data_IF_410821114944
#
_entry.id   IF_410821114944
#
_cell.length_a   1.000
_cell.length_b   1.000
_cell.length_c   1.000
_cell.angle_alpha   90.00
_cell.angle_beta   90.00
_cell.angle_gamma   90.00
#
_symmetry.space_group_name_H-M   'P 1'
#
loop_
_entity.id
_entity.type
_entity.pdbx_description
1 polymer ?
#
# COMPACT_ATOMS: atom_id res chain seq x y z
N UNK A 1 11.97 8.78 -12.58
CA UNK A 1 10.89 8.70 -13.22
C UNK A 1 10.38 9.37 -13.96
N UNK A 2 10.03 9.46 -15.15
CA UNK A 2 9.24 10.06 -16.56
C UNK A 2 8.47 11.21 -15.35
N UNK A 3 8.60 12.69 -15.88
CA UNK A 3 7.47 13.88 -16.25
C UNK A 3 7.05 13.92 -17.67
N UNK A 4 5.36 13.62 -17.82
CA UNK A 4 4.89 13.82 -18.88
C UNK A 4 4.27 14.92 -18.52
N UNK A 5 3.66 15.10 -19.83
CA UNK A 5 2.80 16.30 -20.45
C UNK A 5 1.14 15.96 -20.71
N UNK A 6 0.30 16.01 -20.35
CA UNK A 6 -0.64 15.19 -19.98
C UNK A 6 -1.48 15.58 -21.72
N UNK A 7 -1.27 16.87 -21.65
CA UNK A 7 -1.60 17.32 -22.90
C UNK A 7 -1.69 16.69 -24.26
N UNK A 8 0.18 16.99 -24.44
CA UNK A 8 0.47 16.77 -25.19
C UNK A 8 1.30 15.22 -25.85
N UNK A 9 1.33 14.49 -24.74
CA UNK A 9 1.83 13.19 -24.06
C UNK A 9 3.51 12.83 -24.16
N UNK A 10 4.15 14.61 -24.23
CA UNK A 10 5.47 14.03 -24.50
C UNK A 10 6.29 13.76 -22.96
N UNK A 11 7.20 13.31 -22.87
CA UNK A 11 8.06 13.52 -21.73
C UNK A 11 8.70 14.95 -21.48
N UNK A 12 8.72 15.85 -20.79
CA UNK A 12 9.16 17.04 -20.15
C UNK A 12 10.11 17.25 -19.60
N UNK A 13 10.35 15.61 -18.47
CA UNK A 13 11.22 15.99 -17.39
C UNK A 13 11.63 14.59 -16.68
N UNK A 14 12.77 14.15 -16.31
CA UNK A 14 13.10 12.91 -15.65
C UNK A 14 13.86 13.21 -14.65
N UNK A 15 13.38 12.35 -13.01
CA UNK A 15 13.48 12.75 -12.08
C UNK A 15 14.64 11.42 -11.76
N UNK A 16 16.18 11.45 -11.37
CA UNK A 16 16.80 10.00 -10.90
C UNK A 16 16.38 9.97 -9.91
N UNK A 17 16.51 8.63 -9.74
CA UNK A 17 15.97 7.92 -8.35
C UNK A 17 17.12 6.70 -7.98
N UNK A 18 18.25 6.78 -8.77
CA UNK A 18 19.17 5.70 -8.47
C UNK A 18 20.17 5.71 -7.34
N UNK A 19 20.18 7.25 -6.46
CA UNK A 19 20.75 7.45 -5.52
C UNK A 19 20.11 6.92 -3.95
N UNK A 20 18.72 6.89 -3.94
CA UNK A 20 17.63 5.99 -3.16
C UNK A 20 17.80 4.88 -3.66
N UNK A 21 18.02 4.26 -4.31
CA UNK A 21 18.44 2.70 -4.26
C UNK A 21 18.81 1.86 -2.96
N UNK A 22 18.86 1.69 -2.24
CA UNK A 22 19.11 0.60 -1.24
C UNK A 22 19.38 -1.13 -0.88
N UNK A 23 20.77 -1.33 -0.65
CA UNK A 23 20.46 -2.95 -0.39
C UNK A 23 20.55 -3.89 -1.87
N UNK A 24 20.39 -3.09 -2.67
CA UNK A 24 20.37 -3.67 -4.29
C UNK A 24 21.32 -4.94 -4.29
N UNK A 25 21.00 -6.00 -4.96
CA UNK A 25 22.01 -6.84 -5.63
C UNK A 25 22.58 -6.40 -7.48
N UNK A 26 23.78 -6.85 -7.19
CA UNK A 26 24.39 -6.70 -8.66
C UNK A 26 24.15 -5.69 -9.56
N UNK A 27 24.50 -4.50 -8.84
CA UNK A 27 24.22 -2.83 -9.16
C UNK A 27 23.34 -2.94 -10.19
N UNK A 28 22.06 -3.17 -9.51
CA UNK A 28 20.90 -2.50 -9.77
C UNK A 28 20.43 -1.63 -8.65
N UNK A 29 19.85 0.13 -9.58
CA UNK A 29 20.00 1.10 -8.70
C UNK A 29 18.44 1.77 -9.26
N UNK A 30 17.42 0.41 -9.30
CA UNK A 30 15.90 1.12 -9.30
C UNK A 30 15.22 0.76 -7.62
N UNK A 31 14.65 1.91 -7.51
CA UNK A 31 14.76 1.37 -5.78
C UNK A 31 12.86 1.20 -5.84
N UNK A 32 12.42 0.96 -7.31
CA UNK A 32 10.76 0.25 -7.49
C UNK A 32 10.08 1.53 -6.94
N UNK A 33 10.07 2.71 -7.51
CA UNK A 33 8.56 3.81 -6.97
C UNK A 33 7.01 3.05 -7.40
N UNK A 34 6.65 3.45 -6.13
CA UNK A 34 5.45 2.55 -6.16
C UNK A 34 4.28 3.91 -6.06
N UNK A 35 3.17 4.09 -6.01
CA UNK A 35 2.06 4.43 -5.76
C UNK A 35 2.46 6.14 -5.15
N UNK A 36 1.84 7.02 -5.54
CA UNK A 36 2.41 8.49 -4.64
C UNK A 36 0.96 9.06 -4.66
N UNK A 37 1.45 10.03 -3.72
CA UNK A 37 0.18 10.89 -3.10
C UNK A 37 1.14 12.15 -3.64
N UNK A 38 0.37 13.44 -3.62
CA UNK A 38 0.72 15.07 -3.86
C UNK A 38 0.50 15.65 -2.23
N UNK A 39 0.72 15.88 -0.95
CA UNK A 39 0.25 17.41 0.22
C UNK A 39 1.24 18.29 0.28
N UNK A 40 0.54 19.50 -0.02
CA UNK A 40 1.01 21.14 0.28
C UNK A 40 2.31 20.53 -0.59
N UNK A 41 2.98 20.49 -1.72
CA UNK A 41 3.76 21.03 -2.73
C UNK A 41 4.66 19.76 -2.91
N UNK A 42 4.53 18.80 -1.89
CA UNK A 42 5.65 17.76 -2.02
C UNK A 42 4.65 16.22 -2.40
N UNK A 43 5.37 15.88 -3.32
CA UNK A 43 5.41 14.42 -3.98
C UNK A 43 6.11 12.96 -3.19
N UNK A 44 4.96 12.61 -2.35
CA UNK A 44 5.51 11.82 -1.71
C UNK A 44 5.37 9.94 -2.40
N UNK A 45 6.28 9.45 -2.87
CA UNK A 45 6.60 8.28 -3.59
C UNK A 45 6.96 7.06 -2.58
N UNK A 46 5.73 6.17 -2.24
CA UNK A 46 6.68 4.75 -2.24
C UNK A 46 7.64 3.77 -2.45
N UNK A 47 8.49 3.17 -1.86
CA UNK A 47 10.00 2.77 -2.52
C UNK A 47 9.72 1.07 -2.24
N UNK A 48 9.23 0.31 -2.92
CA UNK A 48 9.37 -1.27 -2.82
C UNK A 48 11.22 -1.66 -2.44
N UNK A 49 12.23 -1.33 -2.79
CA UNK A 49 13.41 -1.13 -2.50
C UNK A 49 13.81 -3.02 -2.05
N UNK A 50 13.47 -3.40 -3.67
CA UNK A 50 13.63 -4.63 -3.71
C UNK A 50 15.50 -5.17 -3.76
N UNK A 51 15.35 -6.58 -2.82
CA UNK A 51 16.80 -7.13 -2.92
C UNK A 51 17.72 -7.08 -4.64
N UNK A 52 16.46 -8.02 -5.19
CA UNK A 52 16.26 -8.74 -6.11
C UNK A 52 14.65 -9.19 -6.38
N UNK A 53 14.40 -9.77 -7.79
CA UNK A 53 12.97 -9.80 -7.56
C UNK A 53 12.07 -10.13 -6.64
N UNK A 54 10.77 -9.70 -5.98
CA UNK A 54 10.38 -9.85 -5.15
C UNK A 54 10.47 -10.34 -3.93
N UNK A 55 11.69 -9.44 -3.60
CA UNK A 55 12.71 -10.17 -2.24
C UNK A 55 13.19 -8.79 -1.54
N UNK A 56 12.27 -8.18 -0.55
CA UNK A 56 12.29 -6.95 -0.39
C UNK A 56 13.32 -6.85 0.71
N UNK A 57 13.69 -5.89 0.89
CA UNK A 57 14.46 -4.56 1.86
C UNK A 57 13.34 -4.76 2.91
N UNK A 58 13.86 -5.03 4.32
CA UNK A 58 13.06 -4.85 5.44
C UNK A 58 12.66 -3.43 5.86
N UNK A 59 11.67 -2.93 6.14
CA UNK A 59 11.47 -1.43 6.39
C UNK A 59 10.73 -0.50 5.21
N UNK A 60 9.80 0.93 5.59
CA UNK A 60 9.08 1.13 4.35
C UNK A 60 9.97 2.45 4.04
N UNK A 61 9.98 2.90 3.05
CA UNK A 61 10.76 4.07 2.76
C UNK A 61 9.65 4.69 1.67
N UNK A 62 9.80 6.09 1.66
CA UNK A 62 9.36 7.45 1.12
C UNK A 62 9.95 8.28 0.63
N UNK A 63 10.08 8.51 -1.03
CA UNK A 63 10.91 9.41 -1.20
C UNK A 63 10.28 10.28 -1.14
N UNK A 64 10.43 11.75 -1.27
CA UNK A 64 9.52 13.44 -1.13
C UNK A 64 10.42 13.94 -1.97
N UNK A 65 10.06 14.73 -3.08
CA UNK A 65 10.12 15.32 -3.85
C UNK A 65 9.16 16.68 -3.66
N UNK A 66 10.06 17.88 -4.26
CA UNK A 66 9.38 19.18 -4.11
C UNK A 66 8.79 19.20 -5.93
N UNK A 67 7.35 19.16 -5.81
CA UNK A 67 6.62 19.28 -7.22
C UNK A 67 6.71 20.62 -7.85
N UNK A 68 8.04 21.70 -7.17
CA UNK A 68 8.11 22.74 -8.40
C UNK A 68 9.17 22.94 -8.81
N UNK A 69 10.14 22.29 -8.32
CA UNK A 69 11.79 21.88 -8.69
C UNK A 69 11.50 20.82 -9.32
N UNK A 70 10.94 19.87 -9.05
CA UNK A 70 11.22 18.33 -9.50
C UNK A 70 12.34 17.93 -8.74
N UNK A 71 12.50 17.89 -7.59
CA UNK A 71 13.91 17.72 -7.14
C UNK A 71 13.67 16.42 -5.61
N UNK A 72 13.85 15.51 -5.23
CA UNK A 72 14.55 14.99 -4.21
C UNK A 72 14.42 16.01 -3.04
N UNK A 73 13.86 15.94 -2.05
CA UNK A 73 14.13 16.52 -0.85
C UNK A 73 14.92 15.61 0.16
N UNK A 74 14.12 14.30 0.26
CA UNK A 74 14.55 13.64 1.43
C UNK A 74 13.78 12.25 0.94
N UNK A 75 14.78 11.11 1.72
CA UNK A 75 14.00 9.74 1.87
C UNK A 75 13.78 9.70 3.47
N UNK A 76 12.68 9.16 3.83
CA UNK A 76 12.49 9.46 5.06
C UNK A 76 11.80 7.23 5.05
N UNK A 77 11.95 6.28 6.27
CA UNK A 77 12.01 5.11 6.41
C UNK A 77 11.56 5.01 7.82
N UNK A 78 10.69 3.66 7.69
CA UNK A 78 10.47 3.20 9.11
C UNK A 78 10.56 1.80 9.19
N UNK A 79 10.92 1.21 10.01
CA UNK A 79 11.69 -0.48 9.95
C UNK A 79 10.14 -1.36 11.03
N UNK A 80 8.89 0.02 10.71
CA UNK A 80 7.85 -1.26 11.62
C UNK A 80 7.19 -1.44 10.79
N UNK A 81 7.21 -1.39 9.37
CA UNK A 81 6.48 -1.72 8.02
C UNK A 81 7.50 -2.09 6.58
N UNK A 82 7.07 -2.77 6.53
CA UNK A 82 8.02 -3.26 4.66
C UNK A 82 6.88 -2.73 3.78
N UNK A 83 8.01 -2.50 2.51
CA UNK A 83 7.46 -2.30 0.89
C UNK A 83 6.36 -1.03 1.15
N UNK A 84 6.67 0.42 1.52
CA UNK A 84 5.81 1.35 1.29
C UNK A 84 5.02 1.38 0.06
N UNK A 85 3.47 1.42 -0.28
CA UNK A 85 2.55 1.12 -1.25
C UNK A 85 3.90 0.84 -2.69
N UNK A 86 4.02 -0.40 -2.89
CA UNK A 86 4.71 -1.80 -3.61
C UNK A 86 3.99 -1.90 -4.81
N UNK A 87 3.14 -1.98 -5.26
CA UNK A 87 2.10 -2.67 -6.64
C UNK A 87 0.97 -2.30 -6.18
N UNK A 88 0.60 -2.15 -7.79
CA UNK A 88 -0.55 -1.63 -8.12
C UNK A 88 -1.78 -1.81 -7.95
N UNK A 89 -2.05 -2.98 -7.11
CA UNK A 89 -3.47 -3.09 -6.53
C UNK A 89 -3.48 -3.13 -5.30
N UNK A 90 -2.59 -2.88 -4.38
CA UNK A 90 -2.95 -2.03 -2.69
C UNK A 90 -3.33 -0.95 -2.72
N UNK A 91 -3.47 -0.43 -3.38
CA UNK A 91 -4.39 0.84 -3.71
C UNK A 91 -3.52 2.32 -3.23
N UNK A 92 -3.79 3.15 -3.43
CA UNK A 92 -2.81 4.66 -2.98
C UNK A 92 -2.85 5.08 -1.81
N UNK A 93 -2.01 5.77 -1.59
CA UNK A 93 -1.59 6.74 -0.14
C UNK A 93 -2.92 7.60 -0.27
N UNK A 94 -3.27 8.02 0.81
CA UNK A 94 -4.50 8.88 0.90
C UNK A 94 -4.17 9.84 2.15
N UNK A 95 -4.78 10.72 2.03
CA UNK A 95 -4.95 12.00 3.02
C UNK A 95 -6.29 12.19 3.54
N UNK A 96 -6.76 11.97 4.87
CA UNK A 96 -7.64 12.06 5.92
C UNK A 96 -8.32 13.77 5.64
N UNK A 97 -9.23 13.80 6.13
CA UNK A 97 -9.72 15.04 6.42
C UNK A 97 -9.11 16.12 7.51
N UNK A 98 -8.54 15.70 8.48
CA UNK A 98 -7.49 15.64 9.61
C UNK A 98 -5.82 16.72 8.47
N UNK A 99 -6.00 16.14 7.52
CA UNK A 99 -4.43 16.22 6.37
C UNK A 99 -3.49 15.71 6.61
N UNK A 100 -3.78 14.53 7.47
CA UNK A 100 -3.00 13.21 8.19
C UNK A 100 -2.40 12.58 6.79
N UNK A 101 -1.39 12.16 6.36
CA UNK A 101 -1.15 10.98 5.34
C UNK A 101 -0.94 9.69 5.67
N UNK A 102 -1.47 8.79 5.20
CA UNK A 102 -1.92 7.34 5.69
C UNK A 102 -0.61 6.21 4.52
N UNK A 103 0.01 5.84 4.55
CA UNK A 103 0.63 4.74 3.66
C UNK A 103 0.82 3.29 4.12
N UNK A 104 0.21 2.69 3.50
CA UNK A 104 0.02 1.41 3.65
C UNK A 104 1.31 0.75 3.04
N UNK A 105 1.93 -0.02 3.73
CA UNK A 105 2.55 -1.05 3.68
C UNK A 105 2.73 -2.55 3.15
N UNK A 106 2.80 -3.34 2.16
CA UNK A 106 1.94 -4.54 1.91
C UNK A 106 3.02 -5.54 2.32
N UNK A 107 4.12 -5.07 3.33
CA UNK A 107 4.58 -6.27 3.89
C UNK A 107 5.22 -7.70 2.87
N UNK A 108 5.72 -7.54 1.94
CA UNK A 108 6.11 -8.96 1.16
C UNK A 108 4.91 -10.00 1.29
N UNK A 109 3.34 -9.76 1.03
CA UNK A 109 2.79 -10.34 1.08
C UNK A 109 2.67 -11.50 1.59
N UNK A 110 3.04 -11.72 2.62
CA UNK A 110 2.84 -12.72 3.70
C UNK A 110 3.46 -14.06 3.41
N UNK A 111 4.45 -13.45 2.06
CA UNK A 111 5.13 -14.72 1.75
C UNK A 111 6.96 -14.75 2.27
N UNK A 112 7.39 -13.22 2.66
CA UNK A 112 8.89 -13.64 3.24
C UNK A 112 8.66 -13.19 5.38
N UNK A 113 9.52 -13.99 5.26
CA UNK A 113 9.86 -13.86 7.25
C UNK A 113 10.39 -12.07 7.35
N UNK A 114 9.92 -11.30 8.24
CA UNK A 114 10.31 -10.48 8.97
C UNK A 114 10.19 -9.27 7.85
N UNK A 115 9.13 -9.55 7.41
CA UNK A 115 8.36 -8.01 6.12
C UNK A 115 6.82 -8.09 6.96
N UNK A 116 6.72 -6.93 7.60
CA UNK A 116 5.63 -6.43 8.46
C UNK A 116 4.43 -5.61 7.52
N UNK A 117 3.44 -6.01 7.42
CA UNK A 117 1.97 -5.17 6.88
C UNK A 117 1.07 -4.31 7.74
N UNK A 118 0.71 -3.30 7.44
CA UNK A 118 0.04 -2.32 8.23
C UNK A 118 0.22 -1.05 7.58
N UNK A 119 -0.07 0.19 7.86
CA UNK A 119 -0.42 1.53 8.28
C UNK A 119 0.61 2.26 8.83
N UNK A 120 1.40 2.97 8.43
CA UNK A 120 1.87 4.36 8.61
C UNK A 120 1.60 5.57 8.41
N UNK A 121 1.74 6.60 9.39
CA UNK A 121 0.92 7.80 9.47
C UNK A 121 2.25 9.06 9.02
N UNK A 122 1.75 9.77 8.26
CA UNK A 122 2.72 11.49 8.37
C UNK A 122 2.00 12.48 8.96
N UNK A 123 1.66 13.42 10.31
CA UNK A 123 0.83 14.28 10.56
C UNK A 123 1.26 15.32 9.69
N UNK A 124 -0.32 15.71 9.46
CA UNK A 124 -0.51 17.26 9.01
C UNK A 124 0.56 17.98 9.22
N UNK A 125 1.47 18.84 8.20
CA UNK A 125 2.48 19.70 8.39
C UNK A 125 3.44 19.14 8.45
N UNK A 126 3.85 17.60 8.93
CA UNK A 126 4.82 17.02 9.18
C UNK A 126 5.65 16.06 7.48
N UNK A 127 6.63 15.98 7.62
CA UNK A 127 7.46 15.00 6.35
C UNK A 127 8.04 14.03 6.94
N UNK A 128 7.75 13.39 8.32
CA UNK A 128 8.66 12.21 8.43
C UNK A 128 7.36 11.38 9.07
N UNK A 129 8.00 10.13 9.43
CA UNK A 129 6.56 9.31 9.88
C UNK A 129 6.01 9.67 11.49
N UNK A 130 4.99 9.78 12.05
CA UNK A 130 4.58 9.84 12.94
C UNK A 130 5.08 8.18 14.03
N UNK A 131 5.80 8.29 15.16
CA UNK A 131 6.03 7.62 15.83
C UNK A 131 5.09 6.85 16.65
N UNK A 132 4.14 7.63 17.10
CA UNK A 132 2.85 7.30 18.19
C UNK A 132 2.06 6.52 17.05
N UNK A 133 2.12 6.46 15.79
CA UNK A 133 1.40 5.62 14.71
C UNK A 133 1.42 4.79 14.36
N UNK A 134 1.36 3.21 14.12
CA UNK A 134 1.53 2.31 13.31
C UNK A 134 0.19 1.91 13.70
N UNK A 135 -0.50 0.63 12.62
CA UNK A 135 -1.46 0.13 12.36
C UNK A 135 -1.30 -1.04 11.84
N UNK A 136 -0.72 -2.31 12.63
CA UNK A 136 -0.24 -3.38 11.92
C UNK A 136 -1.59 -4.36 11.87
N UNK A 137 -1.26 -5.15 11.11
CA UNK A 137 -2.39 -5.47 10.16
C UNK A 137 -2.41 -7.27 10.19
N UNK A 138 -1.37 -7.15 10.12
CA UNK A 138 -0.71 -9.18 10.35
C UNK A 138 -1.34 -9.88 11.91
N UNK A 139 -0.81 -8.79 12.56
CA UNK A 139 -1.84 -8.96 14.18
C UNK A 139 -2.82 -8.91 14.88
N UNK A 140 -3.30 -8.79 13.53
CA UNK A 140 -5.32 -8.66 14.18
C UNK A 140 -6.06 -9.86 14.19
N UNK A 141 -6.50 -10.06 14.83
CA UNK A 141 -7.56 -11.40 14.69
C UNK A 141 -8.75 -10.85 14.21
N UNK A 142 -9.27 -11.26 12.90
CA UNK A 142 -10.23 -11.35 12.39
C UNK A 142 -11.41 -12.19 12.46
N UNK A 143 -12.43 -12.38 13.42
CA UNK A 143 -13.46 -13.34 13.87
C UNK A 143 -13.83 -13.21 12.57
N UNK A 144 -14.77 -14.60 12.18
CA UNK A 144 -15.57 -14.67 11.02
C UNK A 144 -15.00 -14.74 9.71
N UNK A 145 -13.77 -14.76 9.62
CA UNK A 145 -12.94 -15.71 8.69
C UNK A 145 -11.80 -16.76 9.00
N UNK A 146 -11.65 -17.70 7.56
CA UNK A 146 -11.21 -19.22 8.30
C UNK A 146 -9.91 -18.90 8.93
N UNK A 147 -9.19 -19.04 10.01
CA UNK A 147 -7.94 -19.02 10.52
C UNK A 147 -7.90 -17.62 11.47
N UNK A 148 -8.97 -17.29 10.83
CA UNK A 148 -8.73 -15.76 12.00
C UNK A 148 -7.91 -14.77 11.61
N UNK A 149 -6.87 -14.65 10.09
CA UNK A 149 -5.69 -13.61 10.07
C UNK A 149 -6.26 -13.49 9.15
N UNK A 150 -5.85 -12.51 7.86
CA UNK A 150 -5.63 -12.16 6.53
C UNK A 150 -3.71 -11.84 6.28
N UNK A 151 -3.80 -12.01 5.02
CA UNK A 151 -2.03 -11.71 4.67
C UNK A 151 -2.00 -10.04 4.55
N UNK A 152 -2.46 -9.97 3.15
CA UNK A 152 -2.36 -8.08 2.67
C UNK A 152 -3.93 -7.71 2.27
N UNK A 153 -3.85 -6.54 2.12
CA UNK A 153 -4.46 -5.89 1.67
C UNK A 153 -4.71 -5.88 0.18
N UNK A 154 -4.92 -6.48 -0.90
CA UNK A 154 -5.08 -6.82 -2.44
C UNK A 154 -5.30 -5.44 -3.02
N UNK A 155 -6.34 -4.74 -2.64
CA UNK A 155 -7.00 -3.44 -3.05
C UNK A 155 -7.29 -2.76 -1.88
N UNK A 156 -7.48 -1.24 -1.56
CA UNK A 156 -8.44 -0.53 -0.90
C UNK A 156 -8.67 0.87 -1.54
N UNK A 157 -10.25 1.13 -0.76
CA UNK A 157 -10.51 2.75 -1.04
C UNK A 157 -10.84 3.51 0.16
N UNK A 158 -10.14 4.66 -0.17
CA UNK A 158 -10.34 5.42 1.15
C UNK A 158 -12.42 5.65 0.96
N UNK A 159 -12.80 6.18 2.01
CA UNK A 159 -13.83 6.74 1.61
C UNK A 159 -14.62 7.31 2.63
N UNK A 160 -13.56 7.99 3.70
CA UNK A 160 -13.56 9.34 4.81
C UNK A 160 -14.00 9.28 6.09
N UNK A 161 -13.53 9.65 7.01
CA UNK A 161 -13.64 9.58 8.23
C UNK A 161 -12.87 8.33 9.04
N UNK A 162 -11.69 8.01 8.75
CA UNK A 162 -10.65 6.86 8.88
C UNK A 162 -11.03 5.82 8.39
N UNK A 163 -12.10 5.53 7.52
CA UNK A 163 -12.61 4.24 6.81
C UNK A 163 -12.17 4.05 5.53
N UNK A 164 -11.34 3.14 4.87
CA UNK A 164 -11.05 2.34 3.66
C UNK A 164 -12.21 1.17 3.55
N UNK A 165 -12.67 0.57 2.56
CA UNK A 165 -12.93 -1.04 1.97
C UNK A 165 -12.27 -1.38 0.87
N UNK A 166 -12.20 -2.50 1.02
CA UNK A 166 -11.30 -3.55 0.04
C UNK A 166 -10.97 -4.82 0.67
N UNK A 167 -10.05 -5.52 -0.45
CA UNK A 167 -9.69 -7.15 -0.33
C UNK A 167 -8.51 -7.44 0.26
N UNK A 168 -9.04 -8.18 1.17
CA UNK A 168 -7.76 -8.97 1.98
C UNK A 168 -7.73 -10.24 1.40
N UNK A 169 -6.64 -10.49 0.74
CA UNK A 169 -5.80 -12.11 0.67
C UNK A 169 -6.72 -12.89 2.33
N UNK A 170 -7.11 -13.81 2.59
CA UNK A 170 -7.01 -15.23 3.26
C UNK A 170 -6.66 -16.00 3.34
N UNK A 171 -5.23 -16.57 3.84
CA UNK A 171 -4.65 -18.14 3.27
C UNK A 171 -5.78 -19.13 3.65
N UNK A 172 -6.33 -18.98 4.84
CA UNK A 172 -7.60 -20.36 5.35
C UNK A 172 -8.62 -20.61 3.97
N UNK A 173 -8.61 -19.77 3.07
CA UNK A 173 -9.57 -20.12 1.74
C UNK A 173 -8.82 -19.92 0.72
N UNK A 174 -7.01 -20.78 0.76
CA UNK A 174 -6.32 -20.99 -0.01
C UNK A 174 -6.52 -22.53 -0.21
N UNK A 175 -6.51 -23.29 -1.40
CA UNK A 175 -6.70 -24.46 -1.51
C UNK A 175 -4.94 -25.45 -1.45
N UNK A 176 -4.94 -26.39 -1.22
CA UNK A 176 -3.53 -27.25 -1.22
C UNK A 176 -3.62 -28.24 -2.16
N UNK A 177 -3.06 -28.42 -3.28
CA UNK A 177 -2.24 -27.29 -3.83
C UNK A 177 -3.24 -26.37 -4.11
N UNK A 178 -2.29 -24.96 -4.01
CA UNK A 178 -3.04 -23.44 -4.41
C UNK A 178 -3.65 -23.25 -5.70
N UNK A 179 -5.03 -23.20 -5.62
CA UNK A 179 -5.41 -22.56 -7.22
C UNK A 179 -5.67 -21.42 -6.87
N UNK A 180 -4.92 -20.53 -7.87
CA UNK A 180 -4.48 -18.98 -7.41
C UNK A 180 -5.85 -17.89 -8.44
N UNK A 181 -6.31 -19.47 -9.56
CA UNK A 181 -7.53 -19.17 -10.56
C UNK A 181 -8.82 -19.14 -10.11
N UNK A 182 -9.16 -20.03 -8.81
CA UNK A 182 -10.55 -20.40 -8.34
C UNK A 182 -10.65 -20.40 -7.23
N UNK A 183 -9.61 -20.34 -6.30
CA UNK A 183 -9.93 -19.83 -4.93
C UNK A 183 -10.74 -18.66 -4.57
N UNK A 184 -11.68 -18.85 -3.73
CA UNK A 184 -12.16 -17.35 -3.48
C UNK A 184 -11.29 -16.82 -2.08
N UNK A 185 -10.16 -16.46 -2.04
CA UNK A 185 -8.95 -15.85 -1.44
C UNK A 185 -9.44 -14.57 -0.74
N UNK A 186 -9.82 -13.63 -2.11
CA UNK A 186 -10.26 -12.80 -1.55
C UNK A 186 -11.39 -12.03 -0.84
N UNK A 187 -11.29 -11.79 0.12
CA UNK A 187 -12.40 -11.31 1.19
C UNK A 187 -12.65 -10.30 1.37
N UNK A 188 -13.62 -9.53 1.57
CA UNK A 188 -14.49 -7.62 1.85
C UNK A 188 -14.35 -7.64 3.48
N UNK A 189 -13.38 -6.35 3.40
CA UNK A 189 -13.58 -5.87 4.65
C UNK A 189 -13.68 -4.50 4.84
N UNK A 190 -14.67 -4.19 5.58
CA UNK A 190 -14.14 -2.76 6.40
C UNK A 190 -12.75 -2.34 7.08
N UNK A 191 -11.86 -1.19 6.95
CA UNK A 191 -10.65 -1.24 7.63
C UNK A 191 -10.83 0.05 8.55
N UNK A 192 -10.48 0.44 9.75
CA UNK A 192 -10.56 1.93 10.32
C UNK A 192 -9.45 1.99 10.89
N UNK A 193 -8.60 3.03 10.29
CA UNK A 193 -7.26 3.55 10.46
C UNK A 193 -7.04 4.23 11.73
N UNK A 194 -7.95 4.84 12.32
CA UNK A 194 -8.04 5.80 13.26
C UNK A 194 -8.80 4.85 15.10
N UNK A 195 -9.49 3.60 14.78
CA UNK A 195 -9.70 3.09 15.47
C UNK A 195 -8.63 1.76 15.35
N UNK A 196 -7.73 1.61 14.55
CA UNK A 196 -7.09 0.66 14.14
C UNK A 196 -8.03 -0.50 14.23
N UNK A 197 -9.07 -0.87 14.00
CA UNK A 197 -9.75 -2.49 13.81
C UNK A 197 -9.92 -2.70 12.10
N UNK A 198 -10.36 -3.79 11.69
CA UNK A 198 -11.34 -4.37 10.80
C UNK A 198 -11.82 -5.22 10.75
N UNK A 199 -12.60 -5.27 9.75
CA UNK A 199 -14.14 -6.26 9.74
C UNK A 199 -14.41 -6.37 8.58
N UNK A 200 -14.84 -8.06 8.27
CA UNK A 200 -15.20 -8.52 7.66
C UNK A 200 -16.91 -8.13 7.20
N UNK A 201 -16.95 -7.91 5.96
CA UNK A 201 -18.45 -7.95 5.51
C UNK A 201 -18.89 -8.97 5.02
N UNK A 202 -20.25 -8.57 4.98
CA UNK A 202 -21.19 -10.10 5.11
C UNK A 202 -21.04 -10.74 3.51
N UNK A 203 -20.42 -10.48 2.79
CA UNK A 203 -20.23 -11.04 1.03
C UNK A 203 -19.60 -12.54 1.20
N UNK A 204 -19.84 -13.11 -0.09
CA UNK A 204 -18.91 -13.87 -0.57
C UNK A 204 -18.06 -13.65 -0.76
N UNK A 205 -16.24 -14.78 -0.33
CA UNK A 205 -15.19 -14.10 -0.95
C UNK A 205 -14.66 -14.23 -2.67
N UNK A 206 -13.78 -13.71 -3.33
CA UNK A 206 -13.73 -14.09 -4.50
C UNK A 206 -12.50 -14.27 -4.78
N UNK A 207 -12.42 -14.38 -6.09
CA UNK A 207 -10.86 -15.05 -6.91
C UNK A 207 -10.04 -13.65 -7.25
N UNK A 208 -8.45 -13.65 -7.00
CA UNK A 208 -7.69 -12.60 -7.07
C UNK A 208 -7.91 -11.73 -8.64
N UNK A 209 -8.25 -12.57 -9.86
CA UNK A 209 -8.77 -12.18 -10.69
C UNK A 209 -9.94 -11.41 -11.32
N UNK A 210 -10.86 -11.09 -9.94
CA UNK A 210 -12.42 -10.86 -10.24
C UNK A 210 -12.48 -9.71 -9.12
N UNK A 211 -11.45 -9.07 -8.36
CA UNK A 211 -11.88 -8.31 -7.24
C UNK A 211 -11.77 -6.94 -7.30
N UNK A 212 -12.21 -5.86 -7.90
CA UNK A 212 -11.95 -4.32 -7.45
C UNK A 212 -13.41 -3.80 -6.92
N UNK A 213 -13.06 -2.51 -6.96
CA UNK A 213 -13.78 -1.81 -5.83
C UNK A 213 -13.72 -0.29 -6.57
N UNK A 214 -14.77 0.05 -6.06
CA UNK A 214 -14.84 1.87 -6.06
C UNK A 214 -15.85 2.37 -5.48
N UNK A 215 -15.60 3.97 -4.97
CA UNK A 215 -16.71 4.76 -4.45
C UNK A 215 -17.41 5.18 -5.74
N UNK A 216 -19.04 5.16 -5.59
CA UNK A 216 -20.00 5.70 -6.54
C UNK A 216 -20.94 6.52 -5.63
N UNK A 217 -20.49 8.14 -5.68
CA UNK A 217 -21.35 8.65 -4.51
C UNK A 217 -21.21 8.03 -3.48
N UNK A 218 -22.09 8.04 -2.45
CA UNK A 218 -22.58 7.36 -1.18
C UNK A 218 -22.31 5.64 -1.32
N UNK A 219 -22.04 5.16 -2.37
CA UNK A 219 -21.91 3.78 -2.17
C UNK A 219 -20.66 3.18 -2.39
N UNK A 220 -20.56 2.11 -2.25
CA UNK A 220 -19.28 1.26 -1.83
C UNK A 220 -19.98 0.35 -3.19
N UNK A 221 -19.04 -0.11 -4.16
CA UNK A 221 -19.22 -1.11 -5.32
C UNK A 221 -18.05 -2.28 -5.36
N UNK A 222 -18.67 -3.28 -5.16
CA UNK A 222 -17.64 -4.43 -5.65
C UNK A 222 -17.86 -5.08 -6.70
N UNK A 223 -16.51 -5.66 -7.19
CA UNK A 223 -16.85 -6.31 -8.45
C UNK A 223 -16.44 -8.00 -7.76
N UNK A 224 -17.11 -9.19 -8.17
CA UNK A 224 -16.89 -10.18 -7.16
C UNK A 224 -17.59 -11.08 -8.58
N UNK A 225 -17.04 -12.31 -8.22
CA UNK A 225 -17.03 -13.93 -9.39
C UNK A 225 -16.93 -14.60 -8.56
#
# INVERSE_FOLDING_TARGET
MYIINPTTMQKTGEIDLSEYAIGKESGDKNPEPGASVIRDGILYVGLAQDKSQFNPNTGAYVLLIDTKTDKPIKMISDNRATMATAYEYSGDPFIDEKGDLYIYCVGGFGYFANCTEGFLRIKKGETDFDQSYYFPIETISIPDIKGNKANYIYSKTYTGNGKLYGYFNVPGYVSNPPDYVNDKSMQTFEIDVYNKTVKKMNFDGTTGWSCSQCKAGDYMVFGMA
#
